data_IF_853907692688
#
_entry.id   IF_853907692688
#
_cell.length_a   1.000
_cell.length_b   1.000
_cell.length_c   1.000
_cell.angle_alpha   90.00
_cell.angle_beta   90.00
_cell.angle_gamma   90.00
#
_symmetry.space_group_name_H-M   'P 1'
#
loop_
_entity.id
_entity.type
_entity.pdbx_description
1 polymer ?
#
# COMPACT_ATOMS: atom_id res chain seq x y z
N UNK A 1 -18.99 10.64 21.92
CA UNK A 1 -17.82 10.02 22.86
C UNK A 1 -16.97 8.94 21.95
N UNK A 2 -15.90 9.11 21.48
CA UNK A 2 -15.41 8.92 20.05
C UNK A 2 -15.25 7.28 20.42
N UNK A 3 -15.04 6.95 21.79
CA UNK A 3 -14.77 5.95 21.66
C UNK A 3 -15.99 4.74 21.29
N UNK A 4 -16.95 4.73 21.31
CA UNK A 4 -18.08 4.10 20.81
C UNK A 4 -18.04 3.87 19.34
N UNK A 5 -17.38 5.33 18.65
CA UNK A 5 -17.85 5.39 17.22
C UNK A 5 -16.62 4.24 16.59
N UNK A 6 -15.00 4.20 17.39
CA UNK A 6 -14.31 3.24 16.87
C UNK A 6 -14.39 1.83 17.59
N UNK A 7 -15.54 2.19 18.79
CA UNK A 7 -15.73 0.53 18.97
C UNK A 7 -16.82 -0.26 17.70
N UNK A 8 -17.62 0.38 17.39
CA UNK A 8 -18.72 -0.17 16.56
C UNK A 8 -17.70 -0.08 15.19
N UNK A 9 -17.17 0.66 14.56
CA UNK A 9 -16.59 0.64 13.57
C UNK A 9 -15.48 0.02 13.66
N UNK A 10 -14.92 -0.69 14.52
CA UNK A 10 -13.96 -2.12 14.22
C UNK A 10 -14.86 -3.10 14.24
N UNK A 11 -16.11 -3.39 14.93
CA UNK A 11 -17.15 -4.53 14.73
C UNK A 11 -17.43 -4.52 13.51
N UNK A 12 -17.74 -3.39 12.98
CA UNK A 12 -18.66 -3.46 11.78
C UNK A 12 -17.56 -3.63 10.14
N UNK A 13 -16.14 -3.20 10.78
CA UNK A 13 -15.37 -3.22 9.77
C UNK A 13 -14.82 -4.89 9.73
N UNK A 14 -14.80 -5.66 10.77
CA UNK A 14 -14.64 -7.33 11.15
C UNK A 14 -15.69 -7.59 10.58
N UNK A 15 -17.14 -7.60 10.69
CA UNK A 15 -18.34 -8.29 9.78
C UNK A 15 -18.08 -8.38 8.86
N UNK A 16 -17.53 -6.78 7.94
CA UNK A 16 -17.92 -6.83 6.46
C UNK A 16 -16.59 -7.64 5.95
N UNK A 17 -15.02 -7.57 6.59
CA UNK A 17 -14.36 -8.93 6.08
C UNK A 17 -14.77 -10.23 6.39
N UNK A 18 -15.13 -10.46 7.24
CA UNK A 18 -15.62 -11.69 7.95
C UNK A 18 -16.45 -12.18 7.12
N UNK A 19 -17.63 -11.74 6.65
CA UNK A 19 -18.80 -11.48 5.60
C UNK A 19 -18.03 -12.45 4.10
N UNK A 20 -17.61 -11.24 4.10
CA UNK A 20 -16.30 -11.39 2.67
C UNK A 20 -16.23 -13.16 2.06
N UNK A 21 -14.79 -12.90 3.19
CA UNK A 21 -14.33 -14.24 3.27
C UNK A 21 -15.05 -15.33 3.45
N UNK A 22 -15.99 -15.35 4.40
CA UNK A 22 -17.09 -16.53 4.60
C UNK A 22 -17.89 -16.47 3.18
N UNK A 23 -18.29 -15.99 2.87
CA UNK A 23 -19.24 -15.76 1.47
C UNK A 23 -18.76 -16.63 0.23
N UNK A 24 -17.20 -16.08 0.26
CA UNK A 24 -16.61 -16.46 -0.54
C UNK A 24 -16.26 -17.53 -1.21
N UNK A 25 -16.16 -18.35 0.04
CA UNK A 25 -15.62 -20.49 0.28
C UNK A 25 -16.87 -20.46 0.07
N UNK A 26 -17.87 -20.25 0.29
CA UNK A 26 -19.38 -20.89 -0.05
C UNK A 26 -19.98 -20.50 -1.37
N UNK A 27 -19.61 -19.25 -1.99
CA UNK A 27 -19.89 -19.55 -3.47
C UNK A 27 -18.80 -20.27 -3.94
N UNK A 28 -18.95 -21.30 -4.84
CA UNK A 28 -17.90 -22.13 -5.65
C UNK A 28 -17.38 -21.29 -6.65
N UNK A 29 -16.58 -20.42 -6.76
CA UNK A 29 -15.67 -19.73 -7.71
C UNK A 29 -14.97 -20.72 -8.51
N UNK A 30 -15.41 -20.25 -9.58
CA UNK A 30 -14.42 -21.07 -10.74
C UNK A 30 -13.34 -21.16 -10.86
N UNK A 31 -12.31 -22.09 -10.96
CA UNK A 31 -10.91 -22.47 -10.48
C UNK A 31 -10.11 -20.91 -11.75
N UNK A 32 -10.57 -20.72 -12.41
CA UNK A 32 -10.02 -19.56 -13.41
C UNK A 32 -9.98 -18.32 -12.76
N UNK A 33 -11.52 -18.12 -12.17
CA UNK A 33 -11.54 -16.54 -11.34
C UNK A 33 -10.42 -16.59 -9.73
N UNK A 34 -10.24 -17.51 -8.81
CA UNK A 34 -9.69 -17.78 -7.92
C UNK A 34 -8.31 -17.38 -8.50
N UNK A 35 -7.79 -18.29 -9.52
CA UNK A 35 -6.24 -17.97 -10.20
C UNK A 35 -6.47 -16.27 -10.42
N UNK A 36 -7.05 -16.13 -10.84
CA UNK A 36 -6.84 -14.37 -11.14
C UNK A 36 -6.54 -13.47 -10.24
N UNK A 37 -7.40 -13.91 -9.12
CA UNK A 37 -7.22 -13.07 -8.28
C UNK A 37 -6.26 -13.12 -7.00
N UNK A 38 -5.25 -14.06 -7.36
CA UNK A 38 -3.80 -14.41 -6.47
C UNK A 38 -3.00 -12.94 -7.09
N UNK A 39 -3.25 -12.45 -8.37
CA UNK A 39 -2.32 -11.81 -9.37
C UNK A 39 -3.00 -10.04 -8.70
N UNK A 40 -4.17 -10.04 -7.94
CA UNK A 40 -4.54 -8.65 -7.45
C UNK A 40 -3.43 -7.49 -6.50
N UNK A 41 -2.96 -8.25 -5.64
CA UNK A 41 -2.03 -7.86 -4.63
C UNK A 41 -0.78 -6.98 -5.53
N UNK A 42 -0.10 -8.44 -6.68
CA UNK A 42 0.66 -7.76 -7.42
C UNK A 42 0.65 -6.73 -8.37
N UNK A 43 -0.61 -6.38 -8.99
CA UNK A 43 -1.22 -5.78 -9.58
C UNK A 43 -1.49 -4.20 -8.99
N UNK A 44 -1.89 -4.51 -7.80
CA UNK A 44 -2.68 -3.12 -7.11
C UNK A 44 -1.04 -2.75 -6.40
N UNK A 45 -0.45 -3.33 -5.73
CA UNK A 45 0.87 -2.08 -5.15
C UNK A 45 1.40 -1.50 -5.96
N UNK A 46 1.92 -1.72 -7.95
CA UNK A 46 2.22 -0.43 -8.30
C UNK A 46 1.34 0.66 -8.74
N UNK A 47 -0.11 -0.20 -8.99
CA UNK A 47 -1.34 1.15 -9.34
C UNK A 47 -1.16 2.35 -8.36
N UNK A 48 -0.55 1.76 -6.97
CA UNK A 48 -1.24 2.64 -5.85
C UNK A 48 0.47 3.53 -5.61
N UNK A 49 1.43 2.76 -5.74
CA UNK A 49 2.73 2.95 -5.20
C UNK A 49 3.30 4.35 -6.47
N UNK A 50 2.51 4.13 -7.58
CA UNK A 50 3.63 4.60 -8.56
C UNK A 50 2.60 6.43 -8.83
N UNK A 51 1.31 6.70 -8.55
CA UNK A 51 0.52 7.72 -8.38
C UNK A 51 1.05 8.28 -7.12
N UNK A 52 0.87 7.84 -5.67
CA UNK A 52 1.73 7.72 -4.52
C UNK A 52 2.85 9.18 -4.72
N UNK A 53 4.01 8.84 -5.69
CA UNK A 53 4.99 8.93 -5.89
C UNK A 53 5.25 9.83 -7.10
N UNK A 54 4.41 10.38 -7.79
CA UNK A 54 5.05 10.54 -9.11
C UNK A 54 3.91 12.12 -9.44
N UNK A 55 2.56 11.86 -9.02
CA UNK A 55 1.42 12.64 -8.74
C UNK A 55 1.60 13.68 -7.90
N UNK A 56 1.35 15.31 -7.92
CA UNK A 56 0.95 16.32 -6.74
C UNK A 56 -0.95 15.86 -6.79
N UNK A 57 -1.24 16.52 -5.89
CA UNK A 57 -2.34 16.83 -5.14
C UNK A 57 -3.87 17.30 -6.51
N UNK A 58 -2.89 17.75 -7.60
CA UNK A 58 -3.41 18.40 -8.47
C UNK A 58 -3.77 17.63 -9.95
N UNK A 59 -3.08 15.80 -9.86
CA UNK A 59 -3.14 15.19 -11.09
C UNK A 59 -1.94 15.63 -11.89
N UNK A 60 -0.91 16.68 -11.33
CA UNK A 60 0.10 16.73 -12.55
C UNK A 60 0.93 16.02 -12.19
N UNK A 61 2.07 15.75 -13.16
CA UNK A 61 3.31 14.86 -12.69
C UNK A 61 4.22 16.09 -12.09
N UNK A 62 4.83 15.62 -11.02
CA UNK A 62 5.96 16.41 -9.99
C UNK A 62 6.86 15.73 -10.23
N UNK A 63 7.91 15.96 -11.02
CA UNK A 63 9.16 15.40 -11.11
C UNK A 63 10.26 16.53 -10.71
N UNK A 64 10.21 17.38 -10.40
CA UNK A 64 11.00 18.93 -10.43
C UNK A 64 11.72 19.09 -9.33
N UNK A 65 10.61 18.85 -8.31
CA UNK A 65 10.87 19.17 -7.03
C UNK A 65 9.99 18.33 -5.43
N UNK A 66 10.17 16.92 -6.23
CA UNK A 66 9.46 15.93 -5.25
C UNK A 66 10.52 14.70 -4.30
N UNK A 67 10.61 15.00 -3.21
CA UNK A 67 11.56 14.46 -2.89
C UNK A 67 10.86 13.04 -2.40
N UNK A 68 10.20 12.62 -2.97
CA UNK A 68 9.46 10.87 -2.58
C UNK A 68 10.01 10.36 -3.73
N UNK A 69 9.95 10.94 -4.81
CA UNK A 69 11.17 10.16 -5.98
C UNK A 69 12.54 9.64 -5.71
N UNK A 70 13.17 10.73 -4.71
CA UNK A 70 14.40 10.56 -4.27
C UNK A 70 14.60 9.06 -3.15
N UNK A 71 13.43 9.50 -2.01
CA UNK A 71 13.15 8.11 -1.12
C UNK A 71 12.98 7.14 -1.39
N UNK A 72 12.39 6.89 -2.83
CA UNK A 72 11.68 5.85 -3.33
C UNK A 72 12.96 5.08 -4.02
N UNK A 73 13.39 5.69 -4.73
CA UNK A 73 14.80 5.46 -5.39
C UNK A 73 15.98 4.22 -4.47
N UNK A 74 15.81 5.15 -3.13
CA UNK A 74 17.30 4.69 -2.12
C UNK A 74 16.27 3.17 -1.44
N UNK A 75 15.04 3.32 -1.22
CA UNK A 75 13.82 1.89 -0.78
C UNK A 75 14.08 1.25 -1.94
N UNK A 76 14.34 1.39 -3.08
CA UNK A 76 14.14 0.24 -4.18
C UNK A 76 15.99 -0.31 -3.85
N UNK A 77 16.92 0.72 -4.05
CA UNK A 77 18.07 -0.10 -3.97
C UNK A 77 18.30 -0.89 -2.48
N UNK A 78 17.77 -0.37 -1.31
CA UNK A 78 18.03 -1.08 -0.07
C UNK A 78 16.74 -2.50 -0.16
N UNK A 79 16.31 -2.55 -0.97
CA UNK A 79 15.55 -3.59 -1.05
C UNK A 79 16.07 -4.88 -1.68
N UNK A 80 17.14 -3.76 -2.67
CA UNK A 80 17.66 -5.56 -3.66
C UNK A 80 19.20 -5.99 -3.25
N UNK A 81 19.12 -5.27 -2.09
CA UNK A 81 20.62 -5.47 -1.22
C UNK A 81 20.04 -6.31 -0.07
N UNK A 82 19.32 -5.82 0.95
CA UNK A 82 19.14 -6.67 2.48
C UNK A 82 18.12 -7.41 2.12
N UNK A 83 17.18 -7.46 1.07
CA UNK A 83 16.14 -8.65 0.99
C UNK A 83 14.65 -8.46 1.87
N UNK A 84 15.02 -7.37 3.19
CA UNK A 84 14.20 -7.29 3.83
C UNK A 84 12.94 -6.01 4.05
N UNK A 85 12.14 -6.44 3.84
CA UNK A 85 11.14 -5.28 4.07
C UNK A 85 11.75 -4.30 4.85
N UNK A 86 11.58 -4.60 6.39
CA UNK A 86 11.75 -3.75 7.28
C UNK A 86 12.73 -2.98 6.87
N UNK A 87 14.11 -2.61 6.60
CA UNK A 87 15.06 -2.43 6.58
C UNK A 87 14.97 -1.51 5.36
N UNK A 88 13.97 -1.67 4.14
CA UNK A 88 13.19 -0.58 3.23
C UNK A 88 12.39 0.32 3.21
N UNK A 89 11.75 -0.05 4.58
CA UNK A 89 10.79 0.69 5.04
C UNK A 89 11.53 1.90 5.87
N UNK A 90 12.51 1.47 6.89
CA UNK A 90 13.29 2.32 7.56
C UNK A 90 14.24 2.81 6.49
N UNK A 91 14.83 3.13 5.50
CA UNK A 91 15.59 3.40 5.11
C UNK A 91 14.92 4.51 3.94
N UNK A 92 13.96 4.25 3.26
CA UNK A 92 12.82 4.96 2.64
C UNK A 92 12.05 5.92 3.45
N UNK A 93 12.08 5.55 4.55
CA UNK A 93 11.46 7.20 5.73
C UNK A 93 12.52 7.75 5.86
N UNK A 94 13.60 7.33 6.19
CA UNK A 94 14.82 8.24 7.05
C UNK A 94 15.59 9.16 6.03
N UNK A 95 15.30 8.56 4.82
CA UNK A 95 15.76 9.77 3.37
C UNK A 95 14.81 10.52 3.22
N UNK A 96 13.56 9.92 3.35
CA UNK A 96 12.29 10.80 3.10
C UNK A 96 12.09 12.55 3.96
N UNK A 97 12.63 11.91 4.82
CA UNK A 97 12.28 12.90 6.36
C UNK A 97 13.79 13.60 6.50
N UNK A 98 15.01 13.21 5.91
CA UNK A 98 16.15 13.87 5.65
C UNK A 98 16.04 15.19 4.97
N UNK A 99 15.17 14.76 4.13
CA UNK A 99 15.38 15.63 2.29
C UNK A 99 14.41 16.60 2.78
N UNK A 100 13.05 16.70 3.70
CA UNK A 100 12.32 17.21 4.12
C UNK A 100 12.65 18.34 5.07
N UNK A 101 13.20 17.76 6.04
CA UNK A 101 13.87 18.56 7.32
C UNK A 101 15.00 19.28 7.29
N UNK A 102 16.03 18.82 5.95
CA UNK A 102 17.39 19.73 6.25
C UNK A 102 17.04 20.44 5.15
#
# INVERSE_FOLDING_TARGET
MIWYGIFISGILNFFTKFLSLSFFDAIKISPKVKQLLIYVPSAVFPAIIFPGILLDINGSFDLENNPKILASIIAIITAIISKNIVSTIFAGLAVYWLIIFI
#
